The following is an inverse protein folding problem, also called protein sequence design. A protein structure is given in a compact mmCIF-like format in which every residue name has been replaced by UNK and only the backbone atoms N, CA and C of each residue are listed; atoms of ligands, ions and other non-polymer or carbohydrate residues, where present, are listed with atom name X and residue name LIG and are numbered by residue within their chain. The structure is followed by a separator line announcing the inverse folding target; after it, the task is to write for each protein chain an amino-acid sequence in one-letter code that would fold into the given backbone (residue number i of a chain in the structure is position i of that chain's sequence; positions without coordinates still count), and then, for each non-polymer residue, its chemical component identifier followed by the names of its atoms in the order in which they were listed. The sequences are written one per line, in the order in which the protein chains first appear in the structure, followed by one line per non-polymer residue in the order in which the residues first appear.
data_IF_824106124882
#
_entry.id   IF_824106124882
#
_cell.length_a   1.000
_cell.length_b   1.000
_cell.length_c   1.000
_cell.angle_alpha   90.00
_cell.angle_beta   90.00
_cell.angle_gamma   90.00
#
_symmetry.space_group_name_H-M   'P 1'
#
loop_
_entity.id
_entity.type
_entity.pdbx_description
1 polymer ?
#
# COMPACT_ATOMS: atom_id res chain seq x y z
N UNK A 1 -11.33 11.04 20.79
CA UNK A 1 -11.24 12.13 21.63
C UNK A 1 -12.35 12.68 22.29
N UNK A 2 -12.39 11.87 23.79
CA UNK A 2 -13.76 12.36 24.66
C UNK A 2 -13.97 13.74 24.91
N UNK A 3 -14.64 14.40 24.84
CA UNK A 3 -14.69 16.03 25.28
C UNK A 3 -15.32 16.27 26.63
N UNK A 4 -14.03 16.96 26.72
CA UNK A 4 -13.82 17.29 28.38
C UNK A 4 -14.72 17.61 28.98
N UNK A 5 -15.82 18.49 28.42
CA UNK A 5 -17.00 18.82 28.36
C UNK A 5 -18.19 18.20 29.04
N UNK A 6 -18.56 17.12 28.42
CA UNK A 6 -19.73 16.50 28.27
C UNK A 6 -19.67 14.91 28.70
N UNK A 7 -18.77 14.35 29.22
CA UNK A 7 -18.71 13.04 29.52
C UNK A 7 -19.27 11.92 28.66
N UNK A 8 -19.58 12.37 27.58
CA UNK A 8 -20.99 11.24 27.19
C UNK A 8 -19.64 10.79 25.39
N UNK A 9 -20.25 9.10 25.20
CA UNK A 9 -19.09 8.93 24.07
C UNK A 9 -19.98 9.29 22.81
N UNK A 10 -19.66 10.68 22.40
CA UNK A 10 -19.67 11.25 20.83
C UNK A 10 -19.03 9.60 20.06
N UNK A 11 -19.91 9.69 18.98
CA UNK A 11 -19.93 8.31 18.14
C UNK A 11 -18.50 9.08 17.24
N UNK A 12 -17.65 8.70 17.49
CA UNK A 12 -16.09 9.14 16.61
C UNK A 12 -15.81 7.80 16.03
N UNK A 13 -15.98 7.77 14.36
CA UNK A 13 -15.72 6.60 13.93
C UNK A 13 -14.26 6.30 13.70
N UNK A 14 -13.54 6.33 15.06
CA UNK A 14 -12.10 6.11 14.59
C UNK A 14 -11.31 7.16 14.13
N UNK A 15 -11.40 7.18 12.16
CA UNK A 15 -10.54 8.10 11.59
C UNK A 15 -10.83 9.76 11.44
N UNK A 16 -10.38 9.97 12.58
CA UNK A 16 -10.01 11.92 12.59
C UNK A 16 -8.89 12.01 11.36
N UNK A 17 -9.28 13.33 10.97
CA UNK A 17 -7.46 14.29 10.41
C UNK A 17 -6.85 13.78 10.81
N UNK A 18 -6.73 13.48 12.33
CA UNK A 18 -5.50 13.22 13.13
C UNK A 18 -4.97 12.57 12.79
N UNK A 19 -5.63 11.00 12.92
CA UNK A 19 -5.37 9.76 12.96
C UNK A 19 -4.84 9.35 11.40
N UNK A 20 -5.58 9.81 10.28
CA UNK A 20 -5.25 9.79 9.13
C UNK A 20 -3.75 10.78 8.44
N UNK A 21 -3.36 11.69 8.99
CA UNK A 21 -2.36 12.46 9.10
C UNK A 21 -1.07 11.91 10.32
N UNK A 22 -1.44 11.34 10.90
CA UNK A 22 -0.02 10.40 11.42
C UNK A 22 0.37 9.19 10.74
N UNK A 23 -0.68 8.64 10.51
CA UNK A 23 -0.64 7.30 9.46
C UNK A 23 0.38 7.80 8.29
N UNK A 24 -0.20 8.61 7.60
CA UNK A 24 0.37 9.47 6.39
C UNK A 24 1.61 9.81 6.45
N UNK A 25 2.09 10.71 7.98
CA UNK A 25 3.42 10.79 8.63
C UNK A 25 4.07 9.54 8.76
N UNK A 26 3.60 8.45 9.12
CA UNK A 26 4.45 7.80 9.72
C UNK A 26 5.02 6.63 8.29
N UNK A 27 4.26 6.24 7.58
CA UNK A 27 5.07 5.66 6.12
C UNK A 27 6.01 6.77 4.97
N UNK A 28 6.12 8.25 5.29
CA UNK A 28 6.72 8.55 4.88
C UNK A 28 7.80 9.14 5.90
N UNK A 29 7.63 9.22 7.14
CA UNK A 29 9.39 8.81 7.95
C UNK A 29 9.94 7.59 7.97
N UNK A 30 9.67 7.21 7.40
CA UNK A 30 10.66 5.59 7.29
C UNK A 30 12.01 5.85 6.35
N UNK A 31 12.88 5.24 5.73
CA UNK A 31 13.26 4.53 4.70
C UNK A 31 12.99 3.69 3.99
N UNK A 32 12.95 4.07 2.71
CA UNK A 32 12.09 3.23 1.69
C UNK A 32 12.64 1.42 2.07
N UNK A 33 14.21 1.67 2.12
CA UNK A 33 14.79 0.16 2.31
C UNK A 33 14.01 -0.24 3.92
N UNK A 34 13.66 0.19 4.78
CA UNK A 34 13.05 -0.29 5.81
C UNK A 34 11.54 -0.37 5.63
N UNK A 35 10.72 0.43 4.96
CA UNK A 35 9.52 0.35 4.48
C UNK A 35 9.09 -0.88 3.73
N UNK A 36 10.00 -1.13 2.48
CA UNK A 36 9.60 -1.90 1.52
C UNK A 36 9.66 -3.48 2.42
N UNK A 37 10.92 -3.86 3.40
CA UNK A 37 10.99 -4.99 5.06
C UNK A 37 9.91 -4.96 5.49
N UNK A 38 9.10 -3.69 6.04
CA UNK A 38 7.84 -3.80 6.85
C UNK A 38 6.49 -4.15 6.39
N UNK A 39 6.58 -4.33 5.26
CA UNK A 39 4.93 -4.42 4.24
C UNK A 39 5.11 -5.94 3.72
N UNK A 40 6.35 -6.10 3.36
CA UNK A 40 6.27 -7.50 3.01
C UNK A 40 6.85 -8.83 4.25
N UNK A 41 7.05 -8.24 5.25
CA UNK A 41 6.80 -8.90 6.85
C UNK A 41 5.92 -8.53 7.47
N UNK A 42 5.39 -7.59 7.71
CA UNK A 42 3.83 -7.16 8.29
C UNK A 42 2.86 -7.19 7.44
N UNK A 43 2.97 -8.13 5.81
CA UNK A 43 1.48 -7.47 4.97
C UNK A 43 0.23 -7.35 5.69
N UNK A 44 -0.43 -8.70 6.67
CA UNK A 44 -1.38 -8.25 7.40
C UNK A 44 -0.99 -8.40 9.20
N UNK A 45 -1.75 -8.28 9.59
CA UNK A 45 -1.91 -8.06 11.14
C UNK A 45 -2.88 -7.31 12.27
N UNK A 46 -3.52 -7.70 12.86
CA UNK A 46 -4.87 -7.82 13.56
C UNK A 46 -5.86 -7.36 12.78
N UNK A 47 -6.06 -8.40 11.85
CA UNK A 47 -6.84 -8.06 10.48
C UNK A 47 -6.86 -7.18 9.97
N UNK A 48 -5.71 -6.09 9.90
CA UNK A 48 -5.49 -4.59 8.97
C UNK A 48 -4.33 -5.38 7.50
N UNK A 49 -4.67 -4.98 6.16
CA UNK A 49 -3.84 -4.96 5.58
C UNK A 49 -3.12 -3.31 5.55
N UNK A 50 -1.97 -3.40 4.92
CA UNK A 50 -1.47 -2.29 4.70
C UNK A 50 -2.37 -1.58 3.54
N UNK A 51 -2.92 -2.37 2.74
CA UNK A 51 -3.74 -1.79 1.61
C UNK A 51 -5.06 -1.26 2.39
N UNK A 52 -5.33 -1.66 3.32
CA UNK A 52 -6.53 -1.21 4.23
C UNK A 52 -6.35 0.15 4.34
N UNK A 53 -5.25 0.47 5.01
CA UNK A 53 -4.72 1.19 5.76
C UNK A 53 -4.35 2.97 5.05
N UNK A 54 -4.45 2.61 3.73
CA UNK A 54 -4.10 3.24 2.15
C UNK A 54 -5.54 3.73 2.24
N UNK A 55 -6.50 2.93 2.24
CA UNK A 55 -8.05 3.61 1.73
C UNK A 55 -8.61 4.33 3.16
N UNK A 56 -8.08 4.25 3.80
CA UNK A 56 -9.11 4.74 5.42
C UNK A 56 -7.96 5.62 5.08
N UNK A 57 -6.57 5.95 5.45
CA UNK A 57 -6.00 7.20 5.97
C UNK A 57 -5.86 8.25 4.11
N UNK A 58 -6.22 8.08 3.10
CA UNK A 58 -5.93 8.53 1.56
C UNK A 58 -4.57 8.94 1.77
N UNK A 59 -3.54 8.10 1.73
CA UNK A 59 -2.34 8.64 1.29
C UNK A 59 -2.07 8.56 0.42
N UNK A 60 -1.13 10.09 -0.05
CA UNK A 60 -0.78 10.52 -1.16
C UNK A 60 0.08 11.60 -1.07
N UNK A 61 1.25 11.37 -1.43
CA UNK A 61 2.26 12.58 -1.71
C UNK A 61 1.60 13.70 -2.14
N UNK A 62 1.62 14.58 -1.20
CA UNK A 62 0.74 16.06 -1.34
C UNK A 62 1.89 17.15 -1.24
N UNK A 63 1.50 18.62 -1.77
CA UNK A 63 2.19 19.31 -1.44
C UNK A 63 2.38 19.90 0.18
N UNK A 64 1.69 19.17 0.94
CA UNK A 64 1.84 19.61 2.54
C UNK A 64 3.29 18.41 3.18
N UNK A 65 3.45 17.74 2.29
CA UNK A 65 5.28 17.27 2.62
C UNK A 65 6.31 18.21 2.77
N UNK A 66 7.45 18.87 3.47
CA UNK A 66 8.47 19.81 3.30
C UNK A 66 8.73 19.20 2.58
N UNK A 67 9.52 20.68 1.44
CA UNK A 67 10.73 20.31 0.12
C UNK A 67 11.37 19.46 0.32
N UNK A 68 12.20 19.30 1.82
CA UNK A 68 13.30 18.38 2.08
C UNK A 68 12.88 17.10 2.77
N UNK A 69 12.01 16.56 2.02
CA UNK A 69 11.32 15.41 2.91
C UNK A 69 11.88 14.13 1.74
N UNK A 70 12.46 13.08 2.32
CA UNK A 70 13.19 11.72 2.15
C UNK A 70 12.43 11.47 0.59
N UNK A 71 11.10 11.89 0.53
CA UNK A 71 10.27 10.61 -0.28
C UNK A 71 10.84 11.81 -2.13
N UNK A 72 11.17 13.25 -2.05
CA UNK A 72 11.76 13.65 -2.87
C UNK A 72 12.30 13.31 -3.96
N UNK A 73 14.03 12.63 -2.99
CA UNK A 73 14.51 12.07 -3.13
C UNK A 73 14.90 10.83 -3.95
N UNK A 74 13.99 9.90 -3.05
CA UNK A 74 13.61 8.39 -2.99
C UNK A 74 11.87 8.31 -3.86
N UNK A 75 11.37 8.73 -4.62
CA UNK A 75 9.80 9.38 -4.97
C UNK A 75 9.79 7.67 -6.18
N UNK A 76 10.34 7.09 -6.42
CA UNK A 76 10.43 5.83 -7.33
C UNK A 76 10.08 4.95 -6.38
N UNK A 77 11.28 4.76 -5.52
CA UNK A 77 11.31 3.37 -4.65
C UNK A 77 9.74 3.81 -3.85
N UNK A 78 9.57 4.75 -2.96
CA UNK A 78 8.24 4.57 -2.38
C UNK A 78 6.86 4.70 -3.35
N UNK A 79 6.60 5.11 -4.72
CA UNK A 79 5.71 5.04 -5.54
C UNK A 79 5.72 3.19 -6.09
N UNK A 80 7.35 2.71 -5.98
CA UNK A 80 7.05 1.51 -6.65
C UNK A 80 6.61 0.60 -5.25
N UNK A 81 6.62 0.77 -3.46
CA UNK A 81 6.81 0.40 -2.92
C UNK A 81 4.46 0.20 -2.86
N UNK A 82 4.39 1.54 -2.91
CA UNK A 82 2.62 1.76 -2.77
C UNK A 82 2.19 1.64 -4.15
N UNK A 83 2.79 1.07 -4.99
CA UNK A 83 2.01 0.34 -6.25
C UNK A 83 2.05 -1.09 -6.03
N UNK A 84 2.93 -1.88 -5.65
CA UNK A 84 2.89 -3.26 -5.15
C UNK A 84 2.30 -3.62 -3.71
N UNK A 85 2.15 -2.76 -2.83
CA UNK A 85 0.88 -2.56 -1.78
C UNK A 85 -0.40 -2.48 -2.04
N UNK A 86 -0.78 -1.86 -3.57
CA UNK A 86 -2.03 -1.57 -4.04
C UNK A 86 -2.72 -2.91 -4.91
N UNK A 87 -1.44 -3.70 -5.45
CA UNK A 87 -1.66 -4.73 -6.29
C UNK A 87 -1.57 -6.18 -5.75
N UNK A 88 -1.60 -6.04 -4.62
CA UNK A 88 -1.48 -7.47 -3.74
C UNK A 88 -2.54 -8.25 -3.84
N UNK A 89 -3.78 -7.29 -3.71
CA UNK A 89 -5.26 -7.76 -3.49
C UNK A 89 -6.24 -7.73 -4.31
N UNK A 90 -5.77 -7.40 -5.51
CA UNK A 90 -6.52 -7.37 -6.89
C UNK A 90 -7.43 -8.65 -7.43
N UNK A 91 -6.57 -9.79 -7.00
CA UNK A 91 -7.39 -11.32 -7.26
C UNK A 91 -8.33 -11.36 -6.24
N UNK A 92 -7.79 -11.73 -5.19
CA UNK A 92 -9.17 -11.47 -3.99
C UNK A 92 -10.44 -10.59 -4.15
N UNK A 93 -10.33 -9.34 -4.97
CA UNK A 93 -11.57 -8.81 -4.61
C UNK A 93 -11.89 -8.91 -5.99
N UNK A 94 -11.73 -10.26 -7.28
CA UNK A 94 -12.50 -10.20 -8.03
C UNK A 94 -13.53 -11.67 -7.75
N UNK A 95 -12.92 -11.95 -6.37
CA UNK A 95 -13.87 -13.09 -6.06
C UNK A 95 -15.30 -12.23 -5.36
N UNK A 96 -14.71 -11.76 -4.22
CA UNK A 96 -15.82 -10.82 -3.10
C UNK A 96 -16.57 -10.38 -4.03
N UNK A 97 -16.47 -9.60 -5.06
CA UNK A 97 -17.06 -8.64 -6.00
C UNK A 97 -18.20 -9.03 -6.82
N UNK A 98 -17.56 -10.80 -7.21
CA UNK A 98 -18.54 -11.85 -7.92
C UNK A 98 -19.89 -11.99 -6.87
N UNK A 99 -19.36 -12.00 -5.60
CA UNK A 99 -20.81 -12.21 -4.31
C UNK A 99 -21.80 -11.36 -4.05
N UNK A 100 -20.79 -9.96 -4.19
CA UNK A 100 -22.02 -8.35 -4.01
C UNK A 100 -23.08 -7.64 -5.63
N UNK A 101 -21.78 -8.19 -6.66
CA UNK A 101 -22.72 -8.09 -7.96
C UNK A 101 -23.87 -9.07 -7.89
N UNK A 102 -23.92 -10.44 -7.37
CA UNK A 102 -25.38 -11.15 -7.53
C UNK A 102 -26.09 -10.83 -6.16
N UNK A 103 -26.03 -9.72 -5.21
CA UNK A 103 -26.79 -9.50 -4.13
C UNK A 103 -27.44 -8.34 -4.61
N UNK A 104 -26.45 -7.60 -5.37
CA UNK A 104 -26.96 -5.99 -5.86
C UNK A 104 -27.93 -6.20 -6.75
N UNK A 105 -28.09 -6.68 -7.73
CA UNK A 105 -29.30 -7.53 -8.93
C UNK A 105 -30.47 -7.77 -8.73
N UNK A 106 -30.40 -8.02 -7.64
CA UNK A 106 -31.54 -7.86 -6.18
C UNK A 106 -32.90 -6.91 -5.92
N UNK A 107 -31.65 -5.63 -5.84
CA UNK A 107 -32.12 -4.63 -5.23
C UNK A 107 -32.24 -3.04 -6.00
N UNK A 108 -32.08 -3.33 -7.89
CA UNK A 108 -32.06 -2.43 -8.63
C UNK A 108 -33.21 -2.23 -9.86
N UNK A 109 -34.87 -2.01 -9.54
CA UNK A 109 -35.53 -1.52 -10.06
C UNK A 109 -36.14 -0.66 -9.38
N UNK A 110 -36.98 0.56 -10.02
CA UNK A 110 -37.29 1.21 -9.60
C UNK A 110 -36.22 2.94 -9.22
N UNK A 111 -36.85 3.98 -9.55
CA UNK A 111 -36.39 5.75 -9.77
C UNK A 111 -35.20 5.44 -10.54
N UNK A 112 -35.61 5.86 -11.94
CA UNK A 112 -35.06 6.91 -12.70
C UNK A 112 -35.98 7.95 -13.11
N UNK A 113 -36.03 9.42 -12.65
CA UNK A 113 -36.51 10.32 -12.70
C UNK A 113 -35.85 11.73 -12.11
N UNK A 114 -36.25 12.61 -13.45
CA UNK A 114 -35.55 13.95 -13.29
C UNK A 114 -34.70 14.39 -12.62
N UNK A 115 -33.26 14.90 -13.02
CA UNK A 115 -32.43 15.91 -12.87
C UNK A 115 -31.74 16.42 -14.12
N UNK A 116 -32.22 17.37 -14.75
CA UNK A 116 -31.68 17.51 -15.95
C UNK A 116 -30.77 19.09 -15.73
N UNK A 117 -30.59 19.98 -14.44
CA UNK A 117 -30.73 21.48 -14.78
C UNK A 117 -29.68 21.37 -13.29
N UNK A 118 -30.03 20.62 -12.11
CA UNK A 118 -28.70 20.42 -11.37
C UNK A 118 -27.46 19.92 -11.73
N UNK A 119 -27.36 18.84 -12.79
CA UNK A 119 -26.23 18.21 -13.62
C UNK A 119 -25.82 19.68 -14.19
N UNK A 120 -25.80 20.38 -14.53
CA UNK A 120 -24.97 21.39 -15.50
C UNK A 120 -24.13 21.98 -13.89
N UNK A 121 -24.32 23.04 -12.75
CA UNK A 121 -23.83 23.53 -11.66
C UNK A 121 -22.85 21.94 -11.59
N UNK A 122 -23.36 20.72 -10.95
CA UNK A 122 -23.01 20.31 -10.66
C UNK A 122 -21.64 19.62 -11.25
N UNK A 123 -21.60 19.96 -12.73
CA UNK A 123 -20.50 19.80 -14.18
C UNK A 123 -19.57 20.64 -14.15
N UNK A 124 -20.14 21.86 -13.65
CA UNK A 124 -18.80 22.91 -13.68
C UNK A 124 -18.30 22.55 -12.36
N UNK A 125 -18.55 22.68 -11.17
CA UNK A 125 -18.03 22.55 -10.20
C UNK A 125 -17.07 21.29 -10.03
N UNK A 126 -17.31 20.02 -10.53
CA UNK A 126 -16.65 18.91 -10.96
C UNK A 126 -15.78 19.27 -12.01
N UNK A 127 -15.90 19.84 -12.86
CA UNK A 127 -14.82 20.69 -13.81
C UNK A 127 -13.60 21.31 -12.90
N UNK A 128 -13.84 22.36 -11.90
CA UNK A 128 -13.38 23.12 -11.61
C UNK A 128 -12.35 22.24 -10.45
N UNK A 129 -13.39 21.10 -9.77
CA UNK A 129 -12.47 20.32 -8.67
C UNK A 129 -11.34 19.63 -9.42
N UNK A 130 -11.89 19.05 -10.72
CA UNK A 130 -10.91 18.35 -11.60
C UNK A 130 -9.56 18.99 -11.95
N UNK A 131 -9.80 20.45 -12.88
CA UNK A 131 -8.49 21.38 -12.89
C UNK A 131 -7.74 21.46 -11.57
N UNK A 132 -8.14 21.81 -10.28
CA UNK A 132 -7.75 22.12 -9.06
C UNK A 132 -6.82 20.52 -9.00
N UNK A 133 -7.09 19.52 -8.81
CA UNK A 133 -6.32 18.17 -9.28
C UNK A 133 -5.35 18.09 -10.27
N UNK A 134 -5.62 17.82 -10.91
CA UNK A 134 -4.47 18.08 -12.49
C UNK A 134 -3.57 19.56 -11.43
N UNK A 135 -3.57 20.39 -11.55
CA UNK A 135 -2.93 21.37 -11.12
C UNK A 135 -1.80 20.80 -9.98
N UNK A 136 -2.93 20.53 -9.34
CA UNK A 136 -2.17 19.91 -7.66
C UNK A 136 -1.02 18.33 -8.03
N UNK A 137 -1.35 17.76 -9.10
CA UNK A 137 -0.92 16.28 -9.61
C UNK A 137 0.98 17.16 -10.56
N UNK A 138 0.27 17.97 -11.28
CA UNK A 138 1.09 18.83 -11.75
C UNK A 138 2.09 19.15 -11.09
N UNK A 139 2.11 20.00 -10.26
CA UNK A 139 2.84 20.96 -9.11
C UNK A 139 3.73 19.36 -7.90
N UNK A 140 2.91 17.99 -7.79
CA UNK A 140 3.97 17.32 -7.25
C UNK A 140 5.02 16.82 -8.00
N UNK A 141 4.39 16.55 -9.43
CA UNK A 141 5.30 16.24 -10.22
C UNK A 141 6.73 17.22 -10.15
N UNK A 142 6.54 17.98 -10.86
CA UNK A 142 7.61 19.36 -10.69
C UNK A 142 8.31 19.22 -9.54
N UNK A 143 7.89 18.67 -8.24
CA UNK A 143 8.59 18.94 -6.98
C UNK A 143 9.86 17.13 -7.07
N UNK A 144 9.25 15.71 -7.95
CA UNK A 144 9.97 14.98 -7.91
C UNK A 144 11.13 15.00 -8.39
N UNK A 145 12.56 14.71 -7.96
CA UNK A 145 13.50 14.96 -8.42
C UNK A 145 14.19 13.87 -10.19
N UNK A 146 14.46 14.48 -10.82
CA UNK A 146 15.17 13.68 -12.01
C UNK A 146 15.85 12.93 -11.84
N UNK A 147 16.40 13.20 -11.05
CA UNK A 147 17.96 11.72 -10.70
C UNK A 147 17.70 10.66 -9.75
N UNK A 148 16.30 10.27 -9.77
CA UNK A 148 15.49 9.62 -8.49
C UNK A 148 16.43 8.02 -9.26
N UNK A 149 16.91 7.83 -8.01
CA UNK A 149 17.00 5.93 -8.32
C UNK A 149 16.24 5.23 -9.09
N UNK A 150 16.98 4.82 -10.10
CA UNK A 150 16.52 3.78 -11.37
C UNK A 150 16.29 2.21 -10.80
N UNK A 151 15.62 1.72 -11.22
CA UNK A 151 15.81 0.15 -10.96
C UNK A 151 17.15 -0.75 -10.87
N UNK A 152 17.95 -0.47 -11.75
CA UNK A 152 19.08 -1.06 -11.48
C UNK A 152 19.95 -0.47 -10.29
N UNK A 153 20.18 0.68 -9.86
CA UNK A 153 20.82 1.45 -9.07
C UNK A 153 20.20 1.09 -7.49
N UNK A 154 18.71 0.95 -7.36
CA UNK A 154 18.14 0.71 -6.02
C UNK A 154 18.17 -0.52 -5.17
N UNK A 155 18.62 -0.84 -4.22
CA UNK A 155 18.47 -2.05 -3.54
C UNK A 155 16.97 -2.08 -3.08
N UNK A 156 15.82 -1.31 -3.32
CA UNK A 156 14.38 -1.54 -2.90
C UNK A 156 14.16 -2.21 -3.91
N UNK A 157 14.36 -1.50 -5.29
CA UNK A 157 13.52 -2.16 -6.15
C UNK A 157 14.13 -3.50 -6.82
N UNK A 158 15.06 -3.81 -6.87
CA UNK A 158 15.95 -5.01 -6.98
C UNK A 158 15.10 -6.18 -6.08
N UNK A 159 15.31 -5.96 -4.62
CA UNK A 159 14.48 -6.46 -3.86
C UNK A 159 12.74 -6.90 -3.80
N UNK A 160 12.22 -5.92 -4.39
CA UNK A 160 10.73 -5.81 -4.30
C UNK A 160 10.56 -7.23 -6.42
N UNK A 161 11.14 -7.02 -6.67
CA UNK A 161 11.76 -7.88 -8.36
C UNK A 161 12.03 -9.04 -7.57
N UNK A 162 13.30 -9.39 -7.13
CA UNK A 162 13.26 -10.99 -6.33
C UNK A 162 12.44 -10.92 -5.62
N UNK A 163 11.50 -10.52 -4.59
CA UNK A 163 10.35 -11.19 -4.11
C UNK A 163 9.31 -11.34 -4.73
N UNK A 164 8.87 -10.59 -5.71
CA UNK A 164 8.19 -11.70 -6.96
C UNK A 164 8.50 -12.74 -7.58
N UNK A 165 9.96 -13.01 -8.34
CA UNK A 165 10.01 -14.03 -8.07
C UNK A 165 10.04 -15.17 -7.71
N UNK A 166 10.58 -14.73 -6.04
CA UNK A 166 10.55 -16.10 -4.92
C UNK A 166 8.79 -16.39 -5.60
N UNK A 167 7.78 -15.61 -5.06
CA UNK A 167 6.36 -15.32 -4.74
C UNK A 167 5.41 -16.43 -5.87
N UNK A 168 6.21 -16.59 -7.74
CA UNK A 168 5.89 -17.03 -8.21
C UNK A 168 6.49 -18.54 -8.14
N UNK A 169 7.79 -18.47 -7.36
CA UNK A 169 8.48 -20.21 -7.24
C UNK A 169 7.41 -21.10 -6.20
N UNK A 170 6.86 -20.98 -5.40
CA UNK A 170 5.80 -21.64 -4.80
C UNK A 170 6.16 -22.41 -4.15
N UNK A 171 5.61 -23.67 -3.42
CA UNK A 171 5.84 -24.86 -2.52
C UNK A 171 5.91 -25.87 -3.62
N UNK A 172 6.53 -25.45 -4.72
CA UNK A 172 6.73 -26.88 -5.46
C UNK A 172 8.39 -26.85 -5.89
N UNK A 173 9.15 -26.01 -6.08
CA UNK A 173 10.42 -25.93 -5.82
C UNK A 173 11.87 -25.28 -4.98
N UNK A 174 11.32 -25.65 -4.21
CA UNK A 174 11.97 -25.60 -2.42
C UNK A 174 13.27 -25.63 -3.02
N UNK A 175 14.14 -26.14 -3.45
CA UNK A 175 15.52 -26.21 -4.02
C UNK A 175 16.10 -24.67 -4.33
N UNK A 176 15.17 -24.50 -5.91
CA UNK A 176 15.63 -23.41 -6.02
C UNK A 176 15.67 -22.21 -5.48
N UNK A 177 14.09 -21.95 -4.36
CA UNK A 177 13.76 -21.00 -3.94
C UNK A 177 15.64 -20.75 -2.93
N UNK A 178 15.90 -21.69 -1.98
CA UNK A 178 16.87 -21.55 -1.52
C UNK A 178 18.12 -21.09 -1.97
N UNK A 179 18.66 -21.74 -3.01
CA UNK A 179 19.28 -20.89 -3.95
C UNK A 179 19.65 -19.68 -4.38
N UNK A 180 18.09 -19.48 -4.87
CA UNK A 180 17.84 -18.11 -4.89
C UNK A 180 17.97 -16.82 -3.56
N UNK A 181 17.59 -17.28 -2.48
CA UNK A 181 17.57 -16.66 -1.21
C UNK A 181 19.36 -16.81 -0.87
N UNK A 182 20.09 -17.64 -1.29
CA UNK A 182 21.49 -17.73 -0.87
C UNK A 182 22.21 -16.46 -1.62
N UNK A 183 21.59 -16.20 -3.57
CA UNK A 183 22.27 -15.58 -3.85
C UNK A 183 22.16 -14.45 -3.53
N UNK A 184 20.66 -14.20 -3.22
CA UNK A 184 20.09 -12.55 -3.45
C UNK A 184 19.95 -12.06 -1.70
N UNK A 185 20.77 -13.00 -0.83
CA UNK A 185 21.12 -12.66 0.69
C UNK A 185 21.76 -11.01 1.23
N UNK A 186 22.32 -10.89 0.59
CA UNK A 186 22.51 -9.30 0.67
C UNK A 186 21.56 -8.23 0.61
N UNK A 187 20.68 -8.57 0.05
CA UNK A 187 19.47 -7.55 -0.28
C UNK A 187 18.33 -7.54 0.81
N UNK A 188 18.72 -8.86 1.75
CA UNK A 188 17.84 -9.28 2.93
C UNK A 188 18.42 -9.02 4.26
N UNK A 189 17.73 -7.96 5.03
CA UNK A 189 19.00 -7.30 6.60
C UNK A 189 18.76 -8.26 7.20
N UNK A 190 19.57 -8.87 8.01
CA UNK A 190 19.85 -9.55 9.21
C UNK A 190 18.32 -9.69 9.88
N UNK A 191 17.68 -8.63 10.12
CA UNK A 191 16.35 -9.25 10.89
C UNK A 191 14.95 -10.06 10.31
N UNK A 192 15.93 -10.41 8.75
CA UNK A 192 14.92 -11.63 8.88
C UNK A 192 15.47 -12.79 8.62
N UNK A 193 16.89 -12.57 9.03
CA UNK A 193 17.37 -14.16 9.96
C UNK A 193 17.92 -14.52 11.18
N UNK A 194 17.56 -13.23 11.96
CA UNK A 194 18.31 -12.97 13.38
C UNK A 194 17.32 -13.86 14.91
N UNK A 195 16.33 -14.61 13.93
CA UNK A 195 15.73 -16.14 14.57
C UNK A 195 15.93 -16.98 14.48
N UNK A 196 17.34 -17.82 13.60
CA UNK A 196 17.37 -19.18 13.98
C UNK A 196 16.78 -20.01 13.05
N UNK A 197 16.34 -19.50 12.25
CA UNK A 197 15.47 -20.38 11.02
C UNK A 197 15.13 -19.65 9.71
N UNK A 198 15.54 -19.83 8.26
CA UNK A 198 15.33 -19.36 7.20
C UNK A 198 13.80 -20.26 6.58
N UNK A 199 13.64 -20.43 7.63
CA UNK A 199 11.90 -21.46 7.25
C UNK A 199 11.20 -20.50 8.32
N UNK A 200 11.63 -19.70 8.76
CA UNK A 200 10.45 -18.47 9.57
C UNK A 200 10.04 -17.32 8.42
N UNK A 201 11.06 -16.95 7.41
CA UNK A 201 11.26 -16.27 5.80
C UNK A 201 10.00 -17.24 4.99
N UNK A 202 10.48 -18.15 4.95
CA UNK A 202 9.58 -19.46 4.01
C UNK A 202 8.20 -19.59 4.32
N UNK A 203 8.16 -19.86 6.21
CA UNK A 203 6.86 -19.62 6.41
C UNK A 203 5.78 -18.36 6.17
N UNK A 204 6.85 -17.24 5.91
CA UNK A 204 6.17 -15.82 5.35
C UNK A 204 5.41 -16.16 4.36
N UNK A 205 6.01 -16.72 3.12
CA UNK A 205 6.07 -16.40 1.68
C UNK A 205 4.15 -17.74 1.72
N UNK A 206 4.33 -18.68 2.70
CA UNK A 206 3.38 -19.91 2.72
C UNK A 206 3.76 -20.57 2.25
N UNK A 207 5.04 -20.43 2.44
CA UNK A 207 5.66 -22.02 1.83
C UNK A 207 6.36 -22.76 3.21
N UNK A 208 5.52 -23.60 3.54
CA UNK A 208 5.49 -24.89 4.66
C UNK A 208 6.48 -25.87 4.68
N UNK A 209 7.87 -25.74 4.79
CA UNK A 209 8.77 -26.84 4.70
C UNK A 209 8.11 -27.86 5.75
N UNK A 210 8.22 -28.90 5.65
CA UNK A 210 7.77 -29.93 7.01
C UNK A 210 9.42 -30.06 7.18
N UNK A 211 9.06 -29.97 8.51
CA UNK A 211 10.62 -29.96 10.16
C UNK A 211 11.39 -31.03 9.91
N UNK A 212 11.63 -31.57 8.56
CA UNK A 212 12.40 -33.03 8.55
C UNK A 212 13.58 -33.19 7.62
N UNK A 213 14.35 -32.02 7.53
CA UNK A 213 15.50 -31.97 7.01
C UNK A 213 16.19 -30.64 7.24
N UNK A 214 16.69 -30.25 8.37
CA UNK A 214 17.57 -30.01 9.38
C UNK A 214 18.02 -30.54 10.32
#
# INVERSE_FOLDING_TARGET
MISGETGLKVKSKGWGRALRATVCRWYFSQSPERLVMQVTKYRNREGYSHRDIFRLSHIHASTALPPDHKYWQYHTEYDAIFDFIMQEDAATRKRKQLFSEKSAKKLKMEKNGSHIHEQAKDVAENLAKLKMKEDQKVLVESMKNKNAPTAETSKVLKFLGTYEKLKKLGKTDVPKAVDFIIQHGELFPACCFSSGLAVQFLHLVDIEIPYRLL
#
